data_IF_986616496915
#
_entry.id   IF_986616496915
#
_cell.length_a   1.000
_cell.length_b   1.000
_cell.length_c   1.000
_cell.angle_alpha   90.00
_cell.angle_beta   90.00
_cell.angle_gamma   90.00
#
_symmetry.space_group_name_H-M   'P 1'
#
loop_
_entity.id
_entity.type
_entity.pdbx_description
1 polymer ?
#
# COMPACT_ATOMS: atom_id res chain seq x y z
N UNK A 1 -25.83 10.72 -0.23
CA UNK A 1 -23.93 10.02 -0.25
C UNK A 1 -24.20 8.88 0.14
N UNK A 2 -23.79 8.12 -1.02
CA UNK A 2 -23.74 6.07 -0.96
C UNK A 2 -22.51 5.84 -0.15
N UNK A 3 -23.19 5.12 0.71
CA UNK A 3 -22.08 4.41 1.85
C UNK A 3 -21.08 3.21 1.50
N UNK A 4 -19.62 3.19 1.10
CA UNK A 4 -18.99 2.53 0.85
C UNK A 4 -17.83 1.63 1.78
N UNK A 5 -17.77 0.57 2.03
CA UNK A 5 -17.08 -0.07 2.96
C UNK A 5 -15.58 -0.46 2.50
N UNK A 6 -14.65 -0.40 2.70
CA UNK A 6 -13.26 -0.62 1.98
C UNK A 6 -12.37 -1.39 2.41
N UNK A 7 -11.45 -2.09 2.17
CA UNK A 7 -10.06 -2.55 2.91
C UNK A 7 -9.09 -2.20 1.90
N UNK A 8 -8.25 -1.52 2.11
CA UNK A 8 -7.30 -1.00 1.71
C UNK A 8 -5.78 -1.29 1.51
N UNK A 9 -5.62 -2.78 2.75
CA UNK A 9 -4.04 -2.85 2.86
C UNK A 9 -4.39 -4.49 2.93
N UNK A 10 -3.99 -5.35 1.99
CA UNK A 10 -3.96 -6.54 1.64
C UNK A 10 -2.41 -7.07 1.01
N UNK A 11 -2.74 -8.50 0.82
CA UNK A 11 -1.39 -8.83 -0.20
C UNK A 11 -1.95 -9.74 -0.98
N UNK A 12 -1.22 -10.24 -2.05
CA UNK A 12 -1.22 -10.91 -3.12
C UNK A 12 -0.79 -12.59 -2.88
N UNK A 13 -0.94 -13.73 -3.57
CA UNK A 13 -0.22 -14.93 -3.79
C UNK A 13 1.32 -14.19 -4.04
N UNK A 14 1.84 -13.12 -4.44
CA UNK A 14 3.40 -13.54 -4.18
C UNK A 14 4.19 -12.72 -2.93
N UNK A 15 3.10 -12.44 -1.92
CA UNK A 15 3.82 -12.23 -0.72
C UNK A 15 4.10 -13.48 -0.01
N UNK A 16 5.11 -13.29 0.87
CA UNK A 16 5.53 -14.66 1.79
C UNK A 16 4.64 -15.02 2.75
N UNK A 17 4.27 -16.67 3.10
CA UNK A 17 3.15 -16.65 3.97
C UNK A 17 1.29 -16.28 3.57
N UNK A 18 1.15 -15.54 2.23
CA UNK A 18 0.25 -15.81 1.86
C UNK A 18 -0.26 -16.93 1.47
N UNK A 19 -2.07 -17.17 1.32
CA UNK A 19 -2.53 -18.32 0.72
C UNK A 19 -2.46 -18.11 -1.07
N UNK A 20 -1.76 -19.44 -1.59
CA UNK A 20 -1.34 -19.12 -3.00
C UNK A 20 -2.70 -19.60 -3.50
N UNK A 21 -3.93 -19.86 -3.23
CA UNK A 21 -5.16 -19.76 -3.58
C UNK A 21 -5.65 -18.75 -4.24
N UNK A 22 -5.26 -17.23 -3.17
CA UNK A 22 -5.65 -16.21 -4.01
C UNK A 22 -5.83 -15.56 -5.07
N UNK A 23 -6.85 -15.25 -5.65
CA UNK A 23 -6.72 -14.66 -7.02
C UNK A 23 -8.41 -13.66 -6.58
N UNK A 24 -8.35 -12.53 -8.11
CA UNK A 24 -10.04 -12.12 -7.93
C UNK A 24 -11.16 -12.29 -7.61
N UNK A 25 -11.20 -13.85 -8.14
CA UNK A 25 -12.66 -14.46 -8.03
C UNK A 25 -12.98 -15.21 -6.34
N UNK A 26 -11.56 -15.32 -5.72
CA UNK A 26 -11.77 -15.45 -4.24
C UNK A 26 -11.71 -14.23 -3.30
N UNK A 27 -10.97 -13.21 -3.84
CA UNK A 27 -10.99 -12.08 -3.35
C UNK A 27 -12.78 -11.42 -3.34
N UNK A 28 -13.30 -11.36 -4.58
CA UNK A 28 -14.89 -11.00 -4.35
C UNK A 28 -15.89 -11.83 -4.13
N UNK A 29 -15.58 -13.15 -3.59
CA UNK A 29 -16.07 -13.91 -2.98
C UNK A 29 -16.40 -13.63 -1.18
N UNK A 30 -14.98 -12.98 -1.07
CA UNK A 30 -14.62 -13.11 0.07
C UNK A 30 -15.00 -11.57 0.59
N UNK A 31 -15.41 -10.71 -0.73
CA UNK A 31 -15.69 -8.90 -0.25
C UNK A 31 -16.91 -9.15 -0.08
N UNK A 32 -18.16 -9.92 -1.29
CA UNK A 32 -19.68 -10.41 -0.58
C UNK A 32 -19.90 -10.98 0.74
N UNK A 33 -19.18 -11.87 1.02
CA UNK A 33 -19.32 -12.09 2.21
C UNK A 33 -19.32 -11.14 3.47
N UNK A 34 -18.43 -10.20 3.31
CA UNK A 34 -17.64 -9.09 4.76
C UNK A 34 -18.48 -7.96 4.32
N UNK A 35 -19.08 -7.88 3.35
CA UNK A 35 -19.83 -6.44 2.99
C UNK A 35 -18.78 -5.42 2.35
N UNK A 36 -17.56 -6.48 1.81
CA UNK A 36 -16.82 -4.91 1.53
C UNK A 36 -17.18 -4.19 -0.57
N UNK A 37 -16.88 -3.06 -0.89
CA UNK A 37 -17.45 -2.54 -1.72
C UNK A 37 -16.28 -2.74 -2.67
N UNK A 38 -15.25 -1.83 -1.77
CA UNK A 38 -13.73 -1.50 -2.87
C UNK A 38 -12.82 -2.27 -1.87
N UNK A 39 -11.66 -2.95 -2.71
CA UNK A 39 -10.41 -3.46 -1.86
C UNK A 39 -9.23 -3.34 -2.83
N UNK A 40 -8.43 -2.82 -1.78
CA UNK A 40 -7.05 -3.05 -1.92
C UNK A 40 -6.71 -4.42 -3.10
N UNK A 41 -5.62 -3.99 -4.27
CA UNK A 41 -5.15 -5.19 -5.31
C UNK A 41 -4.52 -6.20 -4.58
N UNK A 42 -3.56 -5.79 -3.48
CA UNK A 42 -2.21 -6.29 -2.57
C UNK A 42 -1.28 -5.99 -4.09
N UNK A 43 -0.09 -5.95 -3.43
CA UNK A 43 1.42 -6.52 -4.16
C UNK A 43 1.61 -5.80 -5.68
N UNK A 44 0.65 -5.01 -6.34
CA UNK A 44 0.58 -4.26 -7.62
C UNK A 44 2.05 -4.23 -8.24
N UNK A 45 3.03 -3.92 -7.48
CA UNK A 45 4.29 -3.76 -8.22
C UNK A 45 4.90 -4.87 -8.33
N UNK A 46 4.14 -6.69 -8.04
CA UNK A 46 4.91 -7.72 -8.59
C UNK A 46 4.75 -8.27 -10.00
N UNK A 47 5.30 -8.35 -11.01
CA UNK A 47 5.67 -8.52 -12.49
C UNK A 47 4.57 -9.46 -12.87
N UNK A 48 4.25 -10.54 -12.18
CA UNK A 48 3.08 -11.42 -12.86
C UNK A 48 1.89 -11.18 -12.45
N UNK A 49 1.91 -10.84 -11.11
CA UNK A 49 0.33 -10.49 -10.41
C UNK A 49 -0.09 -9.13 -11.42
N UNK A 50 1.06 -7.77 -11.40
CA UNK A 50 0.42 -6.47 -12.02
C UNK A 50 -0.13 -6.86 -13.70
N UNK A 51 0.12 -8.11 -14.27
CA UNK A 51 -0.01 -8.62 -16.01
C UNK A 51 -1.27 -9.32 -15.55
N UNK A 52 -1.62 -10.31 -14.14
CA UNK A 52 -3.31 -10.77 -14.04
C UNK A 52 -3.67 -9.70 -13.82
N UNK A 53 -3.19 -8.58 -12.95
CA UNK A 53 -4.66 -7.23 -12.74
C UNK A 53 -4.72 -6.64 -14.24
N UNK A 54 -3.65 -6.17 -15.20
CA UNK A 54 -4.51 -5.42 -16.10
C UNK A 54 -5.15 -6.46 -17.10
N UNK A 55 -4.86 -7.56 -17.36
CA UNK A 55 -5.53 -8.50 -18.13
C UNK A 55 -7.28 -8.46 -17.61
N UNK A 56 -7.27 -8.43 -16.01
CA UNK A 56 -8.68 -8.64 -15.77
C UNK A 56 -9.52 -7.99 -15.09
N UNK A 57 -9.14 -6.79 -14.61
CA UNK A 57 -9.51 -5.63 -13.94
C UNK A 57 -9.79 -4.61 -15.34
N UNK A 58 -11.13 -4.10 -15.09
CA UNK A 58 -12.31 -3.37 -15.98
C UNK A 58 -11.68 -2.02 -15.37
N UNK A 59 -11.17 -1.43 -16.26
CA UNK A 59 -10.94 0.47 -16.02
C UNK A 59 -12.25 0.90 -17.29
N UNK A 60 -13.15 1.03 -15.55
CA UNK A 60 -14.49 2.41 -15.87
C UNK A 60 -14.37 3.50 -16.57
N UNK A 61 -15.69 4.93 -16.96
CA UNK A 61 -15.29 5.67 -17.31
C UNK A 61 -15.14 6.89 -16.57
N UNK A 62 -15.24 6.78 -15.36
CA UNK A 62 -14.70 7.20 -14.14
C UNK A 62 -13.43 7.48 -13.43
N UNK A 63 -12.69 6.17 -14.38
CA UNK A 63 -11.32 5.55 -13.68
C UNK A 63 -11.09 4.96 -13.00
N UNK A 64 -12.03 4.61 -12.27
CA UNK A 64 -12.00 3.14 -11.45
C UNK A 64 -12.11 1.95 -11.75
N UNK A 65 -11.01 1.04 -10.93
CA UNK A 65 -10.68 -0.32 -11.44
C UNK A 65 -12.12 -1.37 -10.97
N UNK A 66 -12.64 -2.10 -11.80
CA UNK A 66 -13.69 -3.47 -11.05
C UNK A 66 -13.41 -4.58 -11.61
N UNK A 67 -13.55 -5.67 -10.46
CA UNK A 67 -14.13 -6.88 -11.11
C UNK A 67 -15.10 -7.65 -10.43
N UNK A 68 -16.27 -8.15 -11.38
CA UNK A 68 -17.30 -8.96 -11.10
C UNK A 68 -18.31 -7.95 -9.67
N UNK A 69 -18.05 -6.47 -9.86
CA UNK A 69 -19.29 -5.84 -8.69
C UNK A 69 -18.40 -5.12 -7.68
N UNK A 70 -17.20 -5.60 -7.81
CA UNK A 70 -16.02 -4.95 -6.57
C UNK A 70 -15.36 -3.98 -7.56
N UNK A 71 -15.29 -3.07 -6.34
CA UNK A 71 -14.58 -2.07 -6.84
C UNK A 71 -12.73 -2.45 -6.60
N UNK A 72 -11.86 -1.53 -7.03
CA UNK A 72 -10.18 -2.57 -7.09
C UNK A 72 -9.55 -0.70 -7.02
N UNK A 73 -8.95 -0.63 -6.09
CA UNK A 73 -7.58 0.37 -5.65
C UNK A 73 -6.41 -0.35 -6.09
N UNK A 74 -5.55 0.32 -6.88
CA UNK A 74 -4.39 -0.26 -7.60
C UNK A 74 -3.31 -0.23 -6.07
N UNK A 75 -2.79 -1.04 -5.52
CA UNK A 75 -2.20 -0.90 -3.92
C UNK A 75 -1.07 -1.56 -3.81
N UNK A 76 0.02 -1.46 -3.39
CA UNK A 76 1.00 -2.26 -2.62
C UNK A 76 1.47 -1.72 -1.55
N UNK A 77 2.78 -2.53 -0.48
CA UNK A 77 2.87 -1.97 0.81
C UNK A 77 4.27 -2.20 -0.04
N UNK A 78 5.39 -1.35 0.74
CA UNK A 78 6.75 -1.48 0.39
C UNK A 78 7.58 -1.15 1.76
N UNK A 79 8.97 -1.95 1.95
CA UNK A 79 9.58 -2.04 3.15
C UNK A 79 10.57 -0.62 2.84
N UNK A 80 10.98 -0.17 3.30
CA UNK A 80 12.36 0.92 3.58
C UNK A 80 13.24 0.43 3.45
N UNK A 81 14.76 1.55 3.70
CA UNK A 81 15.94 1.20 4.16
C UNK A 81 15.82 1.19 5.82
N UNK A 82 14.76 1.84 6.37
CA UNK A 82 14.90 1.84 8.00
C UNK A 82 13.91 0.60 8.53
N UNK A 83 13.68 -0.18 7.80
CA UNK A 83 12.63 -1.35 7.46
C UNK A 83 11.47 -0.77 8.21
N UNK A 84 10.36 0.80 7.71
CA UNK A 84 9.15 0.83 8.10
C UNK A 84 8.38 0.41 6.50
N UNK A 85 7.33 -0.18 7.30
CA UNK A 85 6.42 -0.52 6.02
C UNK A 85 5.41 0.74 5.21
N UNK A 86 5.34 0.88 4.24
CA UNK A 86 4.65 1.84 3.62
C UNK A 86 3.57 1.21 2.30
N UNK A 87 2.48 2.05 2.85
CA UNK A 87 1.32 1.51 1.77
C UNK A 87 1.44 2.78 1.13
N UNK A 88 1.42 2.26 -0.53
CA UNK A 88 1.06 2.78 -1.58
C UNK A 88 -0.29 2.56 -2.41
N UNK A 89 -1.03 4.17 -3.26
CA UNK A 89 -2.13 3.99 -3.72
C UNK A 89 -1.53 4.42 -5.04
N UNK A 90 -2.05 3.27 -6.36
CA UNK A 90 -1.94 4.26 -7.77
C UNK A 90 -2.96 4.37 -8.06
N UNK A 91 -2.28 5.53 -9.39
CA UNK A 91 -4.11 6.43 -10.00
C UNK A 91 -4.83 5.34 -11.37
N UNK A 92 -3.45 4.64 -11.78
CA UNK A 92 -3.33 3.41 -12.81
C UNK A 92 -1.83 2.60 -12.99
N UNK A 93 -2.24 1.96 -13.73
CA UNK A 93 -1.00 0.50 -13.98
C UNK A 93 0.21 1.48 -14.69
N UNK A 94 0.24 2.86 -15.80
CA UNK A 94 1.23 3.30 -16.08
C UNK A 94 1.85 3.67 -14.74
N UNK A 95 1.25 4.37 -13.92
CA UNK A 95 2.13 5.28 -12.65
C UNK A 95 2.58 3.76 -11.89
N UNK A 96 2.17 2.97 -11.57
CA UNK A 96 2.54 1.42 -11.18
C UNK A 96 3.83 1.32 -12.17
N UNK A 97 3.87 1.40 -13.32
CA UNK A 97 5.39 0.90 -14.05
C UNK A 97 6.09 1.87 -14.13
N UNK A 98 5.89 3.08 -14.01
CA UNK A 98 6.67 4.25 -13.29
C UNK A 98 7.87 4.24 -12.30
N UNK A 99 6.66 3.50 -11.28
CA UNK A 99 7.69 3.70 -9.50
C UNK A 99 8.00 2.54 -9.69
N UNK A 100 7.98 1.29 -10.86
CA UNK A 100 8.69 -0.10 -10.99
C UNK A 100 9.44 0.43 -11.48
N UNK A 101 9.73 1.41 -12.25
CA UNK A 101 11.17 1.39 -12.83
C UNK A 101 12.05 2.57 -12.07
N UNK A 102 11.68 3.64 -11.35
CA UNK A 102 11.66 4.57 -10.54
C UNK A 102 12.95 3.48 -9.46
N UNK A 103 12.33 2.87 -8.81
CA UNK A 103 12.29 2.17 -7.48
C UNK A 103 13.60 0.72 -7.50
N UNK A 104 13.58 0.20 -9.30
CA UNK A 104 13.92 -1.26 -9.32
C UNK A 104 15.62 -1.06 -8.95
N UNK A 105 16.21 0.37 -9.48
CA UNK A 105 18.00 0.09 -9.22
C UNK A 105 17.93 0.15 -7.28
N UNK A 106 17.16 0.29 -6.79
CA UNK A 106 16.61 0.25 -5.19
C UNK A 106 16.45 -1.15 -4.58
N UNK A 107 16.17 -2.10 -5.07
CA UNK A 107 15.12 -3.03 -4.70
C UNK A 107 15.68 -4.30 -5.76
N UNK A 108 16.26 -4.93 -4.85
CA UNK A 108 16.73 -6.23 -5.04
C UNK A 108 15.59 -7.13 -5.58
N UNK A 109 14.45 -7.62 -4.71
CA UNK A 109 13.47 -8.62 -4.90
C UNK A 109 12.16 -8.31 -5.49
N UNK A 110 12.09 -6.73 -6.09
CA UNK A 110 11.07 -6.27 -6.89
C UNK A 110 10.48 -7.10 -8.25
N UNK A 111 11.52 -7.44 -8.19
CA UNK A 111 10.78 -8.50 -9.68
C UNK A 111 11.11 -10.18 -9.58
N UNK A 112 11.42 -10.07 -8.39
CA UNK A 112 11.17 -11.79 -8.23
C UNK A 112 9.73 -12.21 -7.82
N UNK A 113 9.96 -13.53 -8.01
CA UNK A 113 8.78 -14.34 -7.66
C UNK A 113 7.93 -14.26 -6.41
N UNK A 114 8.59 -13.86 -5.47
CA UNK A 114 8.07 -13.92 -3.88
C UNK A 114 8.26 -12.31 -3.73
N UNK A 115 8.23 -11.57 -4.48
CA UNK A 115 8.25 -9.84 -4.59
C UNK A 115 7.03 -8.72 -3.74
N UNK A 116 5.76 -9.01 -3.36
CA UNK A 116 4.88 -9.42 -3.18
C UNK A 116 4.98 -8.02 -2.26
N UNK A 117 6.19 -7.66 -1.09
CA UNK A 117 6.30 -6.48 -0.78
C UNK A 117 8.11 -6.85 -1.13
N UNK A 118 8.15 -5.51 -1.49
CA UNK A 118 9.98 -4.87 -2.28
C UNK A 118 10.55 -4.57 -1.39
N UNK A 119 11.21 -4.56 -0.81
CA UNK A 119 12.61 -3.94 -0.11
C UNK A 119 13.09 -3.03 -1.19
N UNK A 120 12.69 -1.49 -0.76
CA UNK A 120 13.51 -0.96 -1.21
C UNK A 120 14.64 0.09 -0.63
N UNK A 121 15.67 -0.10 -0.81
CA UNK A 121 16.73 0.95 0.10
C UNK A 121 16.96 1.82 -0.14
N UNK A 122 15.71 2.67 0.14
CA UNK A 122 16.03 3.90 0.16
C UNK A 122 15.06 4.70 1.28
N UNK A 123 16.29 6.07 2.03
CA UNK A 123 15.32 6.76 3.25
C UNK A 123 13.85 6.91 2.75
N UNK A 124 13.16 6.90 4.06
CA UNK A 124 11.59 7.34 3.68
C UNK A 124 10.93 8.33 3.07
N UNK A 125 11.67 9.57 3.15
CA UNK A 125 11.11 10.86 2.57
C UNK A 125 11.72 10.62 1.37
N UNK A 126 12.78 10.11 0.79
CA UNK A 126 12.90 10.00 -0.34
C UNK A 126 12.64 8.89 -1.47
N UNK A 127 11.68 8.44 -0.80
CA UNK A 127 10.79 7.26 -1.19
C UNK A 127 9.21 7.64 -1.26
N UNK A 128 8.79 8.40 0.10
CA UNK A 128 7.56 9.59 -0.68
C UNK A 128 7.98 10.58 -1.54
N UNK A 129 9.32 11.27 -1.72
CA UNK A 129 9.09 12.27 -3.26
C UNK A 129 8.89 11.47 -4.03
N UNK A 130 9.79 10.21 -4.12
CA UNK A 130 9.96 9.45 -5.25
C UNK A 130 7.97 9.26 -6.15
N UNK A 131 7.74 8.56 -4.92
CA UNK A 131 5.85 8.05 -5.38
C UNK A 131 4.84 9.50 -5.33
N UNK A 132 5.06 10.73 -4.73
CA UNK A 132 4.24 11.52 -4.63
C UNK A 132 4.54 12.34 -6.21
N UNK A 133 5.75 12.50 -6.86
CA UNK A 133 6.30 13.20 -7.25
C UNK A 133 5.53 12.40 -9.20
N UNK A 134 4.83 11.16 -8.82
CA UNK A 134 4.54 9.96 -10.18
C UNK A 134 2.98 10.57 -10.00
N UNK A 135 2.54 11.31 -8.99
CA UNK A 135 1.30 11.41 -8.85
C UNK A 135 0.05 10.28 -7.66
N UNK A 136 0.97 9.23 -6.96
CA UNK A 136 0.61 7.61 -6.67
C UNK A 136 0.65 8.68 -4.87
N UNK A 137 -0.10 8.09 -3.55
CA UNK A 137 -0.33 8.37 -2.85
C UNK A 137 0.57 7.44 -1.65
N UNK A 138 1.37 7.69 -0.69
CA UNK A 138 2.29 6.79 0.32
C UNK A 138 1.85 7.38 1.70
N UNK A 139 1.76 6.08 2.40
CA UNK A 139 1.57 6.67 3.85
C UNK A 139 2.05 5.31 4.74
N UNK A 140 2.39 5.52 6.27
CA UNK A 140 2.96 4.83 6.77
C UNK A 140 1.96 3.69 7.16
N UNK A 141 2.26 1.87 6.85
CA UNK A 141 1.38 0.80 7.00
C UNK A 141 2.12 0.61 8.67
N UNK A 142 0.21 0.54 9.17
CA UNK A 142 -0.07 0.08 10.70
C UNK A 142 0.66 0.45 11.44
N UNK A 143 0.78 1.85 11.72
CA UNK A 143 1.85 2.71 12.24
C UNK A 143 2.31 2.49 13.73
N UNK A 144 1.04 1.69 14.44
CA UNK A 144 1.59 1.52 16.01
C UNK A 144 1.52 -0.04 16.18
N UNK A 145 2.07 -1.01 15.29
CA UNK A 145 2.86 -2.18 15.51
C UNK A 145 4.18 -2.49 16.31
N UNK A 146 4.51 -3.49 16.69
CA UNK A 146 5.56 -3.43 17.56
C UNK A 146 6.32 -3.68 16.28
N UNK A 147 6.52 -4.43 15.06
CA UNK A 147 7.03 -4.77 14.07
C UNK A 147 7.48 -3.73 12.85
N UNK A 148 8.43 -3.13 12.76
CA UNK A 148 8.36 -3.04 11.36
C UNK A 148 7.05 -1.47 11.03
N UNK A 149 6.84 -1.17 11.63
CA UNK A 149 6.07 0.32 12.19
C UNK A 149 6.89 1.38 12.43
N UNK A 150 6.87 2.59 11.90
CA UNK A 150 7.26 3.76 12.09
C UNK A 150 7.29 4.27 13.53
N UNK A 151 6.20 3.94 14.62
CA UNK A 151 6.29 4.23 15.95
C UNK A 151 7.07 3.22 16.81
N UNK A 152 7.13 1.86 16.18
CA UNK A 152 8.20 1.13 16.69
C UNK A 152 8.90 1.36 17.98
N UNK A 153 9.47 0.33 18.77
CA UNK A 153 10.27 0.99 19.76
C UNK A 153 11.21 1.49 19.09
N UNK A 154 11.78 2.50 19.72
CA UNK A 154 13.34 2.93 19.41
C UNK A 154 13.54 3.01 18.03
N UNK A 155 12.26 3.42 17.47
CA UNK A 155 12.49 4.26 15.96
C UNK A 155 12.21 5.48 15.71
N UNK A 156 11.13 5.84 15.09
CA UNK A 156 11.01 7.37 15.30
C UNK A 156 9.69 8.02 16.16
N UNK A 157 10.10 8.91 16.99
CA UNK A 157 8.84 9.62 17.13
C UNK A 157 8.04 10.39 17.14
N UNK A 158 8.13 10.92 15.65
CA UNK A 158 7.14 11.64 14.53
C UNK A 158 7.06 11.21 13.55
N UNK A 159 6.21 11.92 12.48
CA UNK A 159 5.81 11.90 11.69
C UNK A 159 7.36 13.00 10.61
N UNK A 160 7.33 13.78 11.10
CA UNK A 160 8.86 14.62 10.57
C UNK A 160 10.55 13.97 10.94
N UNK A 161 10.41 13.50 11.46
CA UNK A 161 11.66 12.87 11.96
C UNK A 161 11.79 11.40 10.64
N UNK A 162 10.36 10.82 10.36
CA UNK A 162 10.85 9.88 9.70
C UNK A 162 11.21 10.56 8.33
N UNK A 163 9.98 11.22 7.83
CA UNK A 163 9.72 11.94 6.43
C UNK A 163 10.32 13.43 6.35
N UNK A 164 11.04 13.66 7.11
CA UNK A 164 11.37 15.50 6.81
C UNK A 164 10.51 16.54 6.20
N UNK A 165 11.11 16.69 5.29
CA UNK A 165 10.15 18.18 4.32
C UNK A 165 9.10 17.48 3.78
N UNK A 166 9.25 16.02 3.59
CA UNK A 166 8.40 15.04 2.57
C UNK A 166 7.41 14.67 3.12
N UNK A 167 7.33 15.22 4.94
CA UNK A 167 5.95 14.41 5.68
C UNK A 167 4.50 15.43 5.21
N UNK A 168 4.97 16.85 4.63
CA UNK A 168 3.43 17.49 3.71
C UNK A 168 2.57 16.98 2.82
N UNK A 169 4.12 15.73 2.20
CA UNK A 169 3.18 15.00 0.75
C UNK A 169 2.44 13.61 1.47
N UNK A 170 2.85 13.49 2.76
CA UNK A 170 2.24 11.95 3.50
C UNK A 170 0.74 12.26 3.95
N UNK A 171 0.01 11.62 3.07
CA UNK A 171 -1.69 12.08 2.91
C UNK A 171 -2.35 11.27 4.11
N UNK A 172 -1.72 9.66 4.81
CA UNK A 172 -2.40 8.98 5.84
C UNK A 172 -1.84 8.66 6.28
N UNK A 173 -2.44 8.08 7.62
CA UNK A 173 -1.56 6.95 8.21
C UNK A 173 -2.65 5.16 8.44
N UNK A 174 -2.09 4.90 8.43
CA UNK A 174 -2.71 3.53 8.77
C UNK A 174 -2.66 2.69 10.08
N UNK A 175 -3.39 2.70 11.06
CA UNK A 175 -3.28 2.48 12.73
C UNK A 175 -2.79 1.35 12.71
N UNK A 176 -3.60 0.38 12.26
CA UNK A 176 -3.16 -1.05 12.21
C UNK A 176 -3.59 -1.78 13.56
N UNK A 177 -3.50 -3.08 13.32
CA UNK A 177 -4.15 -4.06 13.96
C UNK A 177 -4.13 -3.63 16.02
N UNK A 178 -3.30 -2.91 16.36
CA UNK A 178 -2.66 -2.57 17.69
C UNK A 178 -2.95 -1.02 18.33
N UNK A 179 -3.83 -0.24 17.17
CA UNK A 179 -4.27 1.36 17.91
C UNK A 179 -5.65 1.47 17.09
N UNK A 180 -6.25 2.53 17.78
CA UNK A 180 -7.57 2.84 17.41
C UNK A 180 -7.45 4.79 17.18
N UNK A 181 -8.05 5.06 16.56
CA UNK A 181 -8.28 6.64 16.15
C UNK A 181 -7.90 7.53 18.25
N UNK A 182 -8.70 6.83 18.94
CA UNK A 182 -8.12 7.36 20.20
C UNK A 182 -7.20 7.42 20.56
N UNK A 183 -6.49 6.08 20.56
CA UNK A 183 -4.88 6.39 20.77
C UNK A 183 -3.96 7.15 19.84
N UNK A 184 -4.08 7.43 18.84
CA UNK A 184 -3.30 7.79 17.53
C UNK A 184 -3.26 9.32 17.74
N UNK A 185 -4.47 10.05 17.96
CA UNK A 185 -5.00 11.51 18.30
C UNK A 185 -3.98 11.77 19.75
N UNK A 186 -3.71 10.95 20.29
CA UNK A 186 -2.58 11.56 21.45
C UNK A 186 -1.01 12.04 20.99
N UNK A 187 -0.51 11.00 19.82
CA UNK A 187 0.54 12.44 19.09
C UNK A 187 0.26 13.06 18.57
N UNK A 188 0.93 14.46 19.18
CA UNK A 188 0.45 15.87 18.27
C UNK A 188 1.06 15.90 17.19
N UNK A 189 1.67 14.87 16.75
CA UNK A 189 2.19 15.00 15.13
C UNK A 189 1.11 14.45 13.98
N UNK A 190 0.09 13.79 14.65
CA UNK A 190 -1.39 13.09 13.81
C UNK A 190 -2.89 13.69 14.32
N UNK A 191 -2.39 14.62 15.28
CA UNK A 191 -3.64 15.79 15.40
C UNK A 191 -4.34 16.37 13.99
N UNK A 192 -5.44 16.16 13.90
CA UNK A 192 -6.05 16.54 12.06
C UNK A 192 -6.42 17.92 12.88
#
# INVERSE_FOLDING_TARGET
MDLFNADLHIHSPHSIAVSKNLNLDTMVETCKKKGLDILGTGDVLQPDWLKYLEKNLKKNNDGSFSYKGIYFILQTEIEDIESVHEVVFFPDFSTVREVQKKIKPYSKNLLDEWGGRPRVNLPPAELVDIITDLGAIIGPAHAFTPFKAIFRQNKFKTLKDCYQDAEKKVKFVELGLSANTDLADRLDCLKS
#
